data_IF_001510727881
#
_entry.id   IF_001510727881
#
_cell.length_a   1.000
_cell.length_b   1.000
_cell.length_c   1.000
_cell.angle_alpha   90.00
_cell.angle_beta   90.00
_cell.angle_gamma   90.00
#
_symmetry.space_group_name_H-M   'P 1'
#
loop_
_entity.id
_entity.type
_entity.pdbx_description
1 polymer ?
#
# COMPACT_ATOMS: atom_id res chain seq x y z
N UNK A 1 -28.91 -2.94 8.75
CA UNK A 1 -28.09 -3.65 9.66
C UNK A 1 -28.27 -5.45 9.17
N UNK A 2 -26.95 -5.75 9.34
CA UNK A 2 -26.92 -7.01 8.55
C UNK A 2 -27.14 -8.20 9.36
N UNK A 3 -28.03 -9.14 8.44
CA UNK A 3 -29.71 -9.80 9.13
C UNK A 3 -28.54 -11.45 8.88
N UNK A 4 -27.10 -11.66 8.18
CA UNK A 4 -26.61 -13.04 8.37
C UNK A 4 -25.30 -12.92 9.81
N UNK A 5 -25.67 -13.61 10.72
CA UNK A 5 -24.62 -13.78 11.80
C UNK A 5 -22.98 -13.99 11.52
N UNK A 6 -23.03 -14.46 10.70
CA UNK A 6 -21.31 -15.14 9.81
C UNK A 6 -20.96 -13.26 9.18
N UNK A 7 -22.04 -12.98 9.01
CA UNK A 7 -21.05 -11.63 7.81
C UNK A 7 -21.35 -10.32 8.83
N UNK A 8 -21.71 -10.62 9.78
CA UNK A 8 -21.34 -9.68 11.39
C UNK A 8 -19.83 -9.57 11.47
N UNK A 9 -19.66 -10.83 11.90
CA UNK A 9 -18.15 -11.22 12.45
C UNK A 9 -16.98 -11.11 11.30
N UNK A 10 -17.58 -11.33 10.12
CA UNK A 10 -16.63 -11.13 9.12
C UNK A 10 -16.49 -9.48 9.02
N UNK A 11 -17.51 -8.81 9.37
CA UNK A 11 -17.47 -6.99 9.23
C UNK A 11 -16.40 -6.64 10.37
N UNK A 12 -16.33 -7.39 11.27
CA UNK A 12 -15.07 -7.00 12.34
C UNK A 12 -13.62 -6.99 12.10
N UNK A 13 -13.78 -7.89 11.45
CA UNK A 13 -12.19 -8.80 10.57
C UNK A 13 -12.57 -7.80 9.45
N UNK A 14 -12.85 -7.22 8.78
CA UNK A 14 -13.09 -6.54 7.35
C UNK A 14 -12.57 -4.76 8.00
N UNK A 15 -13.34 -4.76 9.00
CA UNK A 15 -12.70 -3.28 9.95
C UNK A 15 -11.27 -3.36 10.08
N UNK A 16 -11.27 -4.16 10.61
CA UNK A 16 -9.62 -4.48 10.85
C UNK A 16 -8.33 -4.38 10.06
N UNK A 17 -8.93 -5.54 9.02
CA UNK A 17 -7.75 -5.48 7.97
C UNK A 17 -7.86 -4.03 6.98
N UNK A 18 -8.83 -3.58 6.78
CA UNK A 18 -9.02 -1.93 5.96
C UNK A 18 -7.98 -0.93 7.10
N UNK A 19 -8.04 -1.07 8.48
CA UNK A 19 -7.53 -0.50 9.06
C UNK A 19 -5.95 -0.77 8.95
N UNK A 20 -5.40 -2.33 8.98
CA UNK A 20 -3.97 -2.39 8.54
C UNK A 20 -3.77 -1.93 6.81
N UNK A 21 -4.45 -1.92 5.96
CA UNK A 21 -4.38 -1.71 5.07
C UNK A 21 -4.04 -0.37 4.33
N UNK A 22 -4.61 0.82 5.31
CA UNK A 22 -4.17 1.94 5.28
C UNK A 22 -2.95 2.22 6.28
N UNK A 23 -2.69 1.74 7.37
CA UNK A 23 -0.89 1.16 7.62
C UNK A 23 -0.22 1.19 6.63
N UNK A 24 -0.02 0.16 6.10
CA UNK A 24 0.81 -0.81 5.39
C UNK A 24 0.24 0.67 3.73
N UNK A 25 -0.07 1.05 3.29
CA UNK A 25 -0.50 1.80 2.61
C UNK A 25 0.84 3.30 2.48
N UNK A 26 0.51 3.75 4.20
CA UNK A 26 1.01 4.61 4.47
C UNK A 26 2.41 4.04 4.85
N UNK A 27 2.78 3.12 5.08
CA UNK A 27 4.23 3.14 5.27
C UNK A 27 4.79 2.75 3.69
N UNK A 28 4.37 2.03 3.03
CA UNK A 28 4.95 2.13 1.84
C UNK A 28 5.26 3.21 1.44
N UNK A 29 4.07 4.58 1.29
CA UNK A 29 4.11 5.81 0.65
C UNK A 29 5.95 6.61 1.15
N UNK A 30 5.50 6.19 2.46
CA UNK A 30 7.13 6.57 2.91
C UNK A 30 8.41 6.34 2.82
N UNK A 31 8.19 5.39 2.58
CA UNK A 31 9.13 4.12 2.33
C UNK A 31 9.83 4.96 0.56
N UNK A 32 8.53 5.04 -0.26
CA UNK A 32 8.59 5.32 -1.77
C UNK A 32 9.70 6.71 -1.29
N UNK A 33 9.08 7.84 -0.79
CA UNK A 33 9.40 9.04 -0.94
C UNK A 33 10.87 9.11 0.06
N UNK A 34 11.39 8.32 0.94
CA UNK A 34 12.65 8.00 1.56
C UNK A 34 13.58 7.58 0.56
N UNK A 35 13.03 6.50 -0.48
CA UNK A 35 13.82 6.15 -1.22
C UNK A 35 14.02 7.40 -2.44
N UNK A 36 13.06 7.80 -3.01
CA UNK A 36 13.64 9.12 -4.28
C UNK A 36 14.86 9.93 -3.54
N UNK A 37 13.95 10.44 -2.50
CA UNK A 37 15.28 11.61 -1.77
C UNK A 37 16.57 10.95 -1.52
N UNK A 38 16.83 10.09 -1.34
CA UNK A 38 17.89 9.31 -1.49
C UNK A 38 18.71 9.23 -3.00
N UNK A 39 18.01 8.85 -3.81
CA UNK A 39 17.95 9.00 -5.11
C UNK A 39 18.68 9.91 -5.53
N UNK A 40 17.55 10.47 -5.34
CA UNK A 40 18.06 12.47 -5.77
C UNK A 40 19.44 13.20 -4.84
N UNK A 41 19.74 12.66 -3.66
CA UNK A 41 20.58 13.20 -3.48
C UNK A 41 21.86 12.66 -3.79
N UNK A 42 21.73 11.24 -4.12
CA UNK A 42 23.09 10.16 -4.90
C UNK A 42 23.44 11.32 -6.17
N UNK A 43 21.90 11.38 -6.98
CA UNK A 43 22.38 12.53 -8.14
C UNK A 43 22.81 13.88 -7.92
N UNK A 44 22.71 14.61 -6.96
CA UNK A 44 23.30 15.85 -6.79
C UNK A 44 25.14 15.30 -6.39
N UNK A 45 24.85 14.39 -5.44
CA UNK A 45 26.47 14.16 -5.15
C UNK A 45 27.32 13.72 -6.40
N UNK A 46 26.90 12.64 -7.64
CA UNK A 46 26.98 12.73 -8.99
C UNK A 46 27.70 13.81 -9.38
N UNK A 47 26.41 14.72 -10.14
CA UNK A 47 26.50 15.63 -10.37
C UNK A 47 28.02 16.94 -9.88
N UNK A 48 27.86 16.98 -8.79
CA UNK A 48 29.17 17.32 -7.80
C UNK A 48 30.59 16.97 -8.04
N UNK A 49 30.53 15.55 -8.16
CA UNK A 49 31.76 15.03 -8.73
C UNK A 49 32.26 14.93 -9.51
N UNK A 50 31.48 15.33 -11.04
CA UNK A 50 31.54 15.46 -12.05
C UNK A 50 32.28 17.13 -12.36
N UNK A 51 31.42 18.12 -11.81
CA UNK A 51 31.87 19.28 -12.05
C UNK A 51 33.25 19.60 -11.38
N UNK A 52 33.44 19.14 -10.36
CA UNK A 52 34.75 19.28 -9.64
C UNK A 52 35.97 18.67 -10.57
N UNK A 53 35.78 17.36 -10.55
CA UNK A 53 36.72 16.44 -12.02
C UNK A 53 36.68 17.81 -13.14
N UNK A 54 35.89 18.04 -13.80
CA UNK A 54 35.63 19.61 -14.75
C UNK A 54 36.88 20.77 -14.39
N UNK A 55 36.74 21.01 -13.33
CA UNK A 55 37.27 22.23 -12.56
C UNK A 55 38.72 21.71 -12.64
N UNK A 56 39.57 21.11 -12.19
CA UNK A 56 40.56 20.45 -12.12
C UNK A 56 41.30 20.12 -13.78
N UNK A 57 40.53 19.29 -14.35
CA UNK A 57 41.14 18.99 -15.76
C UNK A 57 41.46 20.67 -16.68
N UNK A 58 40.41 21.49 -16.29
CA UNK A 58 40.49 22.65 -17.15
C UNK A 58 42.31 23.42 -17.14
N UNK A 59 42.44 23.47 -18.51
CA UNK A 59 43.70 24.42 -18.38
C UNK A 59 43.75 25.60 -17.82
N UNK A 60 44.09 26.08 -16.43
CA UNK A 60 44.01 26.94 -15.91
C UNK A 60 45.17 27.99 -16.58
N UNK A 61 45.04 29.49 -17.12
CA UNK A 61 46.53 29.85 -17.32
C UNK A 61 46.89 30.39 -15.81
N UNK A 62 46.90 30.17 -14.63
CA UNK A 62 47.44 30.48 -13.42
C UNK A 62 47.95 28.88 -13.17
N UNK A 63 49.06 28.98 -12.80
CA UNK A 63 49.52 27.36 -11.66
C UNK A 63 48.42 27.18 -10.45
N UNK A 64 47.75 26.36 -10.45
CA UNK A 64 47.24 25.90 -9.18
C UNK A 64 47.50 25.55 -8.48
N UNK A 65 47.90 26.06 -7.38
CA UNK A 65 48.70 25.67 -6.13
C UNK A 65 48.82 23.68 -5.58
N UNK A 66 49.72 23.77 -5.58
CA UNK A 66 49.81 22.13 -5.23
C UNK A 66 48.99 21.43 -3.31
N UNK A 67 48.71 22.65 -3.16
CA UNK A 67 47.73 22.78 -1.96
C UNK A 67 46.12 22.45 -2.38
N UNK A 68 45.83 23.46 -3.27
CA UNK A 68 44.90 23.21 -4.09
C UNK A 68 44.70 22.11 -4.60
N UNK A 69 45.09 21.18 -5.45
CA UNK A 69 44.79 19.97 -5.83
C UNK A 69 44.90 19.02 -4.38
N UNK A 70 45.61 19.33 -3.69
CA UNK A 70 45.54 18.69 -2.25
C UNK A 70 44.41 17.81 -1.67
N UNK A 71 43.82 19.31 -1.31
CA UNK A 71 42.44 19.55 -0.80
C UNK A 71 40.90 18.98 -1.44
N UNK A 72 41.68 19.23 -2.97
CA UNK A 72 40.28 18.56 -3.86
C UNK A 72 40.87 16.98 -4.06
N UNK A 73 41.35 16.53 -3.75
CA UNK A 73 41.51 14.55 -4.13
C UNK A 73 41.04 14.92 -2.63
N UNK A 74 41.29 15.29 -1.64
CA UNK A 74 40.47 14.98 0.03
C UNK A 74 39.06 14.75 -0.29
N UNK A 75 38.48 15.85 -1.01
CA UNK A 75 36.99 15.75 -0.98
C UNK A 75 36.64 15.27 -2.02
N UNK A 76 36.91 14.94 -3.24
CA UNK A 76 36.64 14.00 -3.86
C UNK A 76 36.79 12.30 -3.37
N UNK A 77 37.82 12.11 -2.30
CA UNK A 77 37.13 10.83 -1.92
C UNK A 77 36.25 10.86 -0.64
N UNK A 78 36.05 12.15 -0.43
CA UNK A 78 34.52 12.12 1.03
C UNK A 78 33.58 11.64 0.00
N UNK A 79 33.44 12.58 -1.38
CA UNK A 79 32.10 12.36 -2.29
C UNK A 79 32.19 10.97 -2.58
N UNK A 80 33.16 10.22 -2.80
CA UNK A 80 32.82 8.67 -3.08
C UNK A 80 32.15 8.18 -1.98
N UNK A 81 33.16 7.97 -0.96
CA UNK A 81 32.82 7.64 0.38
C UNK A 81 30.95 7.40 0.90
N UNK A 82 30.68 8.95 0.47
CA UNK A 82 29.28 9.20 0.16
C UNK A 82 28.33 8.23 -0.69
N UNK A 83 28.91 8.60 -1.98
CA UNK A 83 28.10 7.77 -3.01
C UNK A 83 27.77 6.19 -2.81
N UNK A 84 29.06 6.02 -2.28
CA UNK A 84 29.38 4.39 -1.63
C UNK A 84 27.90 3.87 -0.75
N UNK A 85 28.50 4.87 0.47
CA UNK A 85 27.29 4.66 1.81
C UNK A 85 25.79 4.56 0.91
N UNK A 86 25.27 5.79 0.47
CA UNK A 86 24.28 5.92 -0.50
C UNK A 86 24.13 5.01 -1.44
N UNK A 87 25.01 4.03 -2.04
CA UNK A 87 24.40 3.68 -3.09
C UNK A 87 23.62 2.09 -2.45
N UNK A 88 24.33 1.76 -0.75
CA UNK A 88 24.05 0.85 0.16
C UNK A 88 22.51 0.95 0.89
N UNK A 89 22.25 2.30 0.93
CA UNK A 89 21.04 2.64 1.54
C UNK A 89 19.92 2.81 0.63
N UNK A 90 20.23 3.02 -0.33
CA UNK A 90 19.40 2.93 -1.79
C UNK A 90 18.82 1.61 -1.86
N UNK A 91 19.94 0.25 -1.88
CA UNK A 91 19.82 -0.59 -1.74
C UNK A 91 18.55 -1.48 -0.65
N UNK A 92 18.72 -0.93 0.59
CA UNK A 92 18.49 -1.37 1.59
C UNK A 92 16.92 -0.96 1.64
N UNK A 93 16.79 0.48 0.87
CA UNK A 93 15.30 1.00 0.94
C UNK A 93 14.55 0.33 0.27
N UNK A 94 15.29 0.16 -1.56
CA UNK A 94 14.58 -0.72 -2.33
C UNK A 94 13.69 -2.08 -2.46
N UNK A 95 14.99 -2.84 -1.42
CA UNK A 95 14.17 -4.01 -0.50
C UNK A 95 12.76 -3.73 0.91
N UNK A 96 13.16 -2.80 1.59
CA UNK A 96 11.80 -2.16 2.63
C UNK A 96 10.80 -1.92 1.28
N UNK A 97 11.04 -0.95 1.08
CA UNK A 97 9.68 -0.81 -0.38
C UNK A 97 8.81 -1.51 -1.01
N UNK A 98 9.95 -2.45 -1.53
CA UNK A 98 8.98 -3.69 -2.55
C UNK A 98 8.46 -4.65 -1.27
N UNK A 99 9.64 -4.59 -0.32
CA UNK A 99 8.20 -5.57 0.43
C UNK A 99 7.45 -4.99 1.53
N UNK A 100 7.49 -3.56 1.19
CA UNK A 100 6.03 -3.08 2.00
C UNK A 100 4.90 -2.86 1.07
N UNK A 101 5.69 -2.85 -0.40
CA UNK A 101 4.61 -2.83 -1.16
C UNK A 101 4.07 -4.11 -1.33
N UNK A 102 4.72 -4.92 -1.56
CA UNK A 102 3.86 -7.04 -1.33
C UNK A 102 2.76 -6.65 0.29
N UNK A 103 3.10 -6.27 1.27
CA UNK A 103 2.09 -6.30 2.46
C UNK A 103 0.60 -5.39 2.25
N UNK A 104 1.08 -4.64 1.32
CA UNK A 104 0.00 -3.95 0.83
C UNK A 104 -1.05 -4.35 -0.03
N UNK A 105 -0.22 -5.03 -0.81
CA UNK A 105 -1.27 -5.74 -2.07
C UNK A 105 -1.94 -7.12 -1.10
N UNK A 106 -1.12 -7.40 -0.29
CA UNK A 106 -1.81 -8.96 0.01
C UNK A 106 -3.01 -8.16 1.39
N UNK A 107 -2.42 -7.12 1.70
CA UNK A 107 -3.83 -6.67 2.42
C UNK A 107 -5.34 -6.50 1.63
N UNK A 108 -4.46 -5.39 0.82
CA UNK A 108 -6.02 -5.32 -0.02
C UNK A 108 -6.87 -6.62 -0.57
N UNK A 109 -5.92 -7.41 -1.29
CA UNK A 109 -6.19 -8.72 -1.52
C UNK A 109 -7.19 -9.05 -0.24
N UNK A 110 -6.86 -9.36 0.65
CA UNK A 110 -7.85 -9.87 1.84
C UNK A 110 -8.85 -8.81 2.20
N UNK A 111 -8.74 -7.56 1.99
CA UNK A 111 -10.08 -6.51 2.33
C UNK A 111 -11.17 -6.82 1.27
N UNK A 112 -10.67 -7.11 0.25
CA UNK A 112 -11.68 -7.62 -1.48
C UNK A 112 -12.07 -8.63 -1.38
N UNK A 113 -11.58 -9.79 -0.98
CA UNK A 113 -11.90 -10.88 -0.64
C UNK A 113 -13.13 -10.96 0.47
N UNK A 114 -12.67 -10.06 1.90
CA UNK A 114 -13.49 -10.24 2.86
C UNK A 114 -15.34 -9.40 2.34
N UNK A 115 -15.09 -8.20 1.78
CA UNK A 115 -16.11 -7.67 0.88
C UNK A 115 -16.94 -8.46 0.22
N UNK A 116 -16.50 -9.19 -0.95
CA UNK A 116 -17.11 -9.66 -1.80
C UNK A 116 -17.63 -11.30 -0.72
N UNK A 117 -16.88 -12.01 -0.07
CA UNK A 117 -17.74 -12.89 0.89
C UNK A 117 -18.82 -12.60 2.12
N UNK A 118 -18.83 -11.37 2.32
CA UNK A 118 -19.49 -10.84 3.07
C UNK A 118 -21.19 -10.24 2.15
N UNK A 119 -20.80 -9.82 1.29
CA UNK A 119 -21.75 -9.73 -0.05
C UNK A 119 -22.50 -11.04 0.12
N UNK A 120 -22.17 -11.49 -0.60
CA UNK A 120 -22.86 -12.65 -0.92
C UNK A 120 -23.29 -13.64 0.14
N UNK A 121 -22.71 -13.66 1.20
CA UNK A 121 -23.31 -13.95 2.46
C UNK A 121 -24.98 -13.16 3.11
N UNK A 122 -24.98 -12.13 2.46
CA UNK A 122 -26.14 -11.19 2.89
C UNK A 122 -27.03 -11.46 1.85
N UNK A 123 -26.80 -11.85 0.57
CA UNK A 123 -27.71 -11.62 -0.70
C UNK A 123 -28.27 -13.24 -0.20
N UNK A 124 -27.65 -14.07 0.10
CA UNK A 124 -27.92 -15.32 0.14
C UNK A 124 -29.07 -15.40 1.66
N UNK A 125 -28.81 -14.48 2.77
CA UNK A 125 -29.24 -14.38 3.74
C UNK A 125 -30.82 -13.87 3.39
N UNK A 126 -30.79 -12.99 2.50
CA UNK A 126 -32.04 -11.90 1.97
C UNK A 126 -32.94 -13.22 0.99
N UNK A 127 -32.60 -14.32 0.21
CA UNK A 127 -33.19 -14.75 -0.04
C UNK A 127 -34.26 -15.88 1.03
N UNK A 128 -33.14 -16.30 1.22
CA UNK A 128 -33.74 -17.48 2.57
C UNK A 128 -35.13 -16.34 3.31
N UNK A 129 -34.91 -15.02 3.88
CA UNK A 129 -35.78 -13.95 4.16
C UNK A 129 -36.73 -14.60 3.32
N UNK A 130 -36.41 -13.84 2.20
CA UNK A 130 -37.97 -14.35 0.99
C UNK A 130 -38.94 -15.30 0.84
N UNK A 131 -37.84 -16.34 0.54
CA UNK A 131 -38.50 -17.40 0.84
C UNK A 131 -39.72 -17.88 2.18
N UNK A 132 -38.95 -17.44 3.30
CA UNK A 132 -39.67 -17.71 4.20
C UNK A 132 -41.23 -16.68 4.29
N UNK A 133 -41.09 -15.58 4.23
CA UNK A 133 -41.97 -14.54 3.79
C UNK A 133 -42.95 -14.91 3.02
N UNK A 134 -42.32 -15.37 1.45
CA UNK A 134 -43.50 -16.13 0.86
C UNK A 134 -44.52 -17.12 1.42
N UNK A 135 -43.70 -18.16 1.88
CA UNK A 135 -44.33 -19.28 2.36
C UNK A 135 -45.55 -18.53 3.63
N UNK A 136 -44.80 -17.99 4.71
CA UNK A 136 -46.38 -17.46 5.62
C UNK A 136 -47.18 -16.76 4.67
N UNK A 137 -46.67 -16.10 3.43
CA UNK A 137 -47.82 -15.09 3.18
C UNK A 137 -49.33 -16.51 2.54
N UNK A 138 -48.31 -17.08 1.68
CA UNK A 138 -49.30 -18.37 1.00
C UNK A 138 -50.20 -19.15 1.94
N UNK A 139 -49.48 -19.89 3.32
CA UNK A 139 -50.34 -20.39 4.41
C UNK A 139 -51.15 -19.49 4.94
N UNK A 140 -51.06 -17.93 5.17
CA UNK A 140 -51.96 -16.85 5.53
C UNK A 140 -53.13 -16.93 4.49
N UNK A 141 -52.86 -17.10 3.32
CA UNK A 141 -54.26 -16.77 2.45
C UNK A 141 -54.83 -18.08 2.53
N UNK A 142 -54.36 -19.35 2.54
CA UNK A 142 -54.66 -20.59 2.29
C UNK A 142 -55.58 -20.96 3.86
N UNK A 143 -54.98 -20.56 4.64
CA UNK A 143 -55.78 -20.52 5.40
C UNK A 143 -57.07 -19.59 6.21
N UNK A 144 -57.10 -18.28 5.60
CA UNK A 144 -57.96 -17.30 5.40
C UNK A 144 -59.31 -18.20 4.59
N UNK A 145 -58.93 -18.81 3.50
CA UNK A 145 -59.72 -19.09 2.10
C UNK A 145 -60.66 -19.89 2.64
N UNK A 146 -59.82 -20.93 3.78
CA UNK A 146 -60.49 -22.16 4.06
C UNK A 146 -61.20 -21.91 5.37
N UNK A 147 -61.60 -21.20 6.13
CA UNK A 147 -62.02 -19.66 6.76
C UNK A 147 -63.09 -19.43 6.49
N UNK A 148 -63.09 -18.98 4.96
CA UNK A 148 -64.49 -18.14 4.35
C UNK A 148 -64.56 -19.11 3.27
N UNK A 149 -64.73 -20.12 2.96
CA UNK A 149 -65.77 -21.04 2.39
C UNK A 149 -67.09 -21.53 3.71
N UNK A 150 -68.04 -21.21 3.32
CA UNK A 150 -69.27 -21.99 4.31
C UNK A 150 -69.52 -23.15 3.28
N UNK A 151 -69.85 -24.45 4.38
CA UNK A 151 -70.81 -25.43 3.46
C UNK A 151 -72.28 -24.84 3.39
N UNK A 152 -72.56 -24.95 1.95
CA UNK A 152 -74.17 -24.29 1.95
C UNK A 152 -73.83 -23.57 0.52
#
# INVERSE_FOLDING_TARGET
MRRHPRARRLQVVLDLTEREEQQALSQWGALQQKLAAEQEQRQQLLTYSLEYQQKISAPSSTAVSAGQIHNTIGFMGQIEQAINAQQQQIALLQKQTDNARQNYLALHGKVKALQELIERLELEAAQVADKEAQKQSDEWTSRNAARSSPYH
#
